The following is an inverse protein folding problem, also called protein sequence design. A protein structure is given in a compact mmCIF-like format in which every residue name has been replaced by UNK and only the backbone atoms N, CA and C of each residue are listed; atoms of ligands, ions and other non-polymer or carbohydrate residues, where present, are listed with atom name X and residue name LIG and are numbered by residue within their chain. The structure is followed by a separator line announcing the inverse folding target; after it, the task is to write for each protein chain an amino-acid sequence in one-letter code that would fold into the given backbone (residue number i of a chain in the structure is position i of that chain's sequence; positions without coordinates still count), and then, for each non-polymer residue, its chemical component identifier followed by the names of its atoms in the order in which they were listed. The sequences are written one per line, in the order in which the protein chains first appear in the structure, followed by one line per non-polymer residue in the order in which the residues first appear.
data_IF_991120330627
#
_entry.id   IF_991120330627
#
_cell.length_a   1.000
_cell.length_b   1.000
_cell.length_c   1.000
_cell.angle_alpha   90.00
_cell.angle_beta   90.00
_cell.angle_gamma   90.00
#
_symmetry.space_group_name_H-M   'P 1'
#
loop_
_entity.id
_entity.type
_entity.pdbx_description
1 polymer ?
#
# COMPACT_ATOMS: atom_id res chain seq x y z
N UNK A 1 -9.08 -1.25 10.60
CA UNK A 1 -8.10 -1.45 12.08
C UNK A 1 -7.90 -3.02 11.02
N UNK A 2 -6.61 -3.36 11.15
CA UNK A 2 -5.96 -4.18 10.41
C UNK A 2 -6.42 -5.28 11.36
N UNK A 3 -7.55 -6.66 11.11
CA UNK A 3 -7.86 -7.35 11.73
C UNK A 3 -7.72 -8.52 11.79
N UNK A 4 -6.93 -8.75 10.95
CA UNK A 4 -6.00 -10.06 10.60
C UNK A 4 -4.92 -10.19 11.63
N UNK A 5 -4.52 -11.47 12.34
CA UNK A 5 -3.22 -11.55 12.89
C UNK A 5 -2.28 -11.74 12.58
N UNK A 6 -1.67 -11.40 11.44
CA UNK A 6 -0.73 -10.99 10.19
C UNK A 6 -0.88 -9.71 9.71
N UNK A 7 -1.38 -9.04 10.46
CA UNK A 7 -0.93 -7.59 10.26
C UNK A 7 -1.50 -6.87 8.66
N UNK A 8 -1.83 -8.45 7.89
CA UNK A 8 -2.05 -7.46 6.71
C UNK A 8 -3.75 -7.12 6.57
N UNK A 9 -4.30 -6.77 5.61
CA UNK A 9 -5.44 -6.20 4.97
C UNK A 9 -5.43 -6.33 3.74
N UNK A 10 -7.27 -6.81 2.88
CA UNK A 10 -7.98 -6.92 1.89
C UNK A 10 -7.31 -4.94 1.07
N UNK A 11 -7.89 -5.37 -0.17
CA UNK A 11 -7.99 -4.21 -0.99
C UNK A 11 -8.99 -3.45 -0.54
N UNK A 12 -10.25 -3.72 0.04
CA UNK A 12 -11.19 -3.00 0.69
C UNK A 12 -11.17 -2.02 2.25
N UNK A 13 -10.14 -2.90 2.76
CA UNK A 13 -9.47 -2.12 4.25
C UNK A 13 -8.65 -1.25 3.43
N UNK A 14 -7.50 -1.63 2.80
CA UNK A 14 -6.94 -0.83 2.41
C UNK A 14 -7.19 0.81 1.96
N UNK A 15 -8.35 0.55 1.22
CA UNK A 15 -8.67 1.39 0.67
C UNK A 15 -9.36 2.73 1.55
N UNK A 16 -10.23 1.58 2.79
CA UNK A 16 -10.58 2.87 3.59
C UNK A 16 -9.88 3.16 4.49
N UNK A 17 -9.03 2.51 5.01
CA UNK A 17 -7.58 3.47 5.55
C UNK A 17 -7.13 4.23 5.45
N UNK A 18 -7.01 4.08 3.59
CA UNK A 18 -5.90 5.32 3.23
C UNK A 18 -7.07 6.64 2.30
N UNK A 19 -8.48 6.41 2.70
CA UNK A 19 -8.95 7.49 2.36
C UNK A 19 -9.48 7.15 0.81
N UNK A 20 -8.97 6.79 0.13
CA UNK A 20 -8.87 5.90 -1.17
C UNK A 20 -10.15 5.22 -1.79
N UNK A 21 -10.52 5.18 -2.92
CA UNK A 21 -11.24 3.90 -3.42
C UNK A 21 -10.63 2.29 -3.79
N UNK A 22 -11.59 1.55 -3.91
CA UNK A 22 -10.77 0.15 -3.99
C UNK A 22 -10.28 0.38 -5.59
N UNK A 23 -11.02 0.98 -6.25
CA UNK A 23 -10.76 1.18 -7.87
C UNK A 23 -9.22 2.10 -7.71
N UNK A 24 -9.35 2.75 -7.31
CA UNK A 24 -7.81 3.43 -7.08
C UNK A 24 -6.47 2.64 -6.72
N UNK A 25 -6.82 2.14 -5.49
CA UNK A 25 -5.64 0.51 -4.75
C UNK A 25 -5.46 -0.07 -6.31
N UNK A 26 -6.32 -0.91 -6.94
CA UNK A 26 -6.27 -1.76 -7.97
C UNK A 26 -5.68 -1.17 -9.18
N UNK A 27 -5.69 0.04 -9.59
CA UNK A 27 -5.08 0.63 -10.58
C UNK A 27 -3.39 0.69 -10.08
N UNK A 28 -3.28 1.14 -8.82
CA UNK A 28 -1.84 1.59 -8.24
C UNK A 28 -1.30 -0.09 -8.28
N UNK A 29 -1.94 -1.01 -7.87
CA UNK A 29 -1.47 -2.47 -8.01
C UNK A 29 -1.37 -3.10 -8.77
N UNK A 30 -2.30 -2.73 -9.82
CA UNK A 30 -2.35 -3.37 -11.36
C UNK A 30 -1.05 -2.76 -11.86
N UNK A 31 -0.24 -1.61 -11.84
CA UNK A 31 1.11 -1.09 -12.47
C UNK A 31 1.86 -1.03 -10.88
N UNK A 32 2.08 -2.01 -10.05
CA UNK A 32 2.81 -2.54 -9.13
C UNK A 32 3.74 -1.09 -8.56
N UNK A 33 2.86 -0.21 -8.12
CA UNK A 33 3.32 0.94 -7.15
C UNK A 33 2.86 0.34 -5.69
N UNK A 34 2.13 -0.78 -5.49
CA UNK A 34 1.82 -1.49 -4.30
C UNK A 34 2.41 -2.55 -4.10
N UNK A 35 3.25 -2.97 -3.38
CA UNK A 35 3.58 -4.37 -3.12
C UNK A 35 2.89 -5.26 -2.59
N UNK A 36 2.24 -5.85 -2.90
CA UNK A 36 1.24 -6.66 -2.36
C UNK A 36 2.57 -7.54 -1.45
N UNK A 37 1.86 -7.72 0.06
CA UNK A 37 2.67 -8.43 1.14
C UNK A 37 2.19 -9.58 1.08
N UNK A 38 1.86 -10.15 0.61
CA UNK A 38 1.04 -11.64 1.12
C UNK A 38 -0.38 -12.14 0.17
N UNK A 39 0.05 -13.48 -0.61
CA UNK A 39 -1.48 -13.67 -0.75
C UNK A 39 -1.86 -14.61 0.34
N UNK A 40 -3.12 -14.53 0.00
CA UNK A 40 -4.52 -15.40 1.22
C UNK A 40 -4.47 -16.60 0.74
N UNK A 41 -5.07 -17.76 1.55
CA UNK A 41 -4.46 -18.93 1.05
C UNK A 41 -5.91 -18.88 0.42
N UNK A 42 -6.96 -17.99 0.20
CA UNK A 42 -8.37 -17.86 -0.33
C UNK A 42 -8.03 -17.38 -1.83
N UNK A 43 -6.73 -16.74 -2.34
CA UNK A 43 -6.30 -15.96 -3.56
C UNK A 43 -6.57 -14.74 -3.68
N UNK A 44 -6.65 -14.38 -2.21
CA UNK A 44 -7.22 -12.83 -2.21
C UNK A 44 -5.80 -12.03 -2.41
N UNK A 45 -5.50 -10.70 -2.62
CA UNK A 45 -4.48 -9.81 -2.46
C UNK A 45 -4.54 -9.39 -1.17
N UNK A 46 -3.45 -9.60 -0.37
CA UNK A 46 -3.12 -8.59 1.43
C UNK A 46 -2.30 -7.80 1.21
N UNK A 47 -1.94 -6.48 1.70
CA UNK A 47 -1.72 -5.53 1.87
C UNK A 47 -1.21 -5.49 3.40
N UNK A 48 0.22 -5.06 3.73
CA UNK A 48 0.51 -5.07 4.81
C UNK A 48 0.42 -3.38 5.23
N UNK A 49 0.73 -3.19 6.41
CA UNK A 49 0.91 -0.78 7.11
C UNK A 49 1.99 -0.28 6.24
N UNK A 50 2.51 -1.00 5.35
CA UNK A 50 3.57 -0.06 4.31
C UNK A 50 2.53 0.24 3.11
N UNK A 51 1.81 -0.77 2.68
CA UNK A 51 0.80 -0.30 1.55
C UNK A 51 -0.38 1.06 1.63
N UNK A 52 -0.79 1.04 3.53
CA UNK A 52 -1.51 2.46 3.90
C UNK A 52 -0.69 3.10 3.87
N UNK A 53 0.81 3.47 4.30
CA UNK A 53 1.34 4.48 4.75
C UNK A 53 1.81 5.08 2.69
N UNK A 54 1.88 4.26 1.72
CA UNK A 54 2.29 4.34 0.97
C UNK A 54 1.30 5.33 -0.21
N UNK A 55 0.12 4.86 0.08
CA UNK A 55 -1.48 5.17 -0.40
C UNK A 55 -1.59 6.61 0.34
N UNK A 56 -1.49 6.76 1.52
CA UNK A 56 -1.78 8.21 2.75
C UNK A 56 -0.62 9.50 2.08
N UNK A 57 0.82 8.98 1.59
CA UNK A 57 1.66 9.56 0.64
C UNK A 57 1.43 10.15 -0.23
N UNK A 58 0.65 9.11 -1.19
CA UNK A 58 0.54 9.25 -2.45
C UNK A 58 -1.07 10.57 -2.58
N UNK A 59 -1.75 10.69 -1.66
CA UNK A 59 -2.72 11.49 -1.42
C UNK A 59 -2.13 12.42 -0.90
N UNK A 60 -1.08 12.59 -0.20
CA UNK A 60 -0.64 14.02 0.53
C UNK A 60 0.10 14.96 -0.81
N UNK A 61 1.04 13.92 -1.44
CA UNK A 61 2.34 14.34 -2.42
C UNK A 61 0.77 15.03 -3.79
N UNK A 62 0.07 14.60 -4.10
CA UNK A 62 -0.96 14.52 -5.48
C UNK A 62 -1.79 15.70 -4.62
N UNK A 63 -2.23 16.20 -3.38
CA UNK A 63 -2.49 17.18 -2.51
C UNK A 63 -1.63 18.45 -2.89
N UNK A 64 -0.85 18.13 -3.08
CA UNK A 64 0.62 19.27 -3.59
C UNK A 64 1.12 20.13 -4.80
N UNK A 65 -0.10 18.81 -5.28
CA UNK A 65 -0.37 19.02 -7.06
C UNK A 65 1.37 18.01 -7.89
N UNK A 66 1.86 17.45 -6.78
CA UNK A 66 2.61 16.49 -7.93
C UNK A 66 2.22 15.49 -8.67
N UNK A 67 2.79 14.94 -9.86
CA UNK A 67 2.39 14.24 -10.70
C UNK A 67 3.04 12.55 -10.31
N UNK A 68 1.98 12.01 -10.73
CA UNK A 68 2.13 10.68 -10.34
C UNK A 68 3.53 9.82 -10.56
N UNK A 69 4.22 10.21 -11.76
CA UNK A 69 5.37 9.65 -11.67
C UNK A 69 6.55 10.01 -10.35
N UNK A 70 6.52 11.66 -10.34
CA UNK A 70 7.40 11.90 -8.87
C UNK A 70 6.77 11.20 -7.87
N UNK A 71 5.61 10.83 -7.39
CA UNK A 71 4.91 10.48 -6.65
C UNK A 71 5.36 9.50 -6.10
N UNK A 72 5.42 8.18 -7.59
CA UNK A 72 5.93 7.15 -7.58
C UNK A 72 7.63 7.13 -6.88
N UNK A 73 8.73 7.99 -7.54
CA UNK A 73 9.92 8.18 -7.04
C UNK A 73 10.32 8.33 -5.95
N UNK A 74 9.41 9.03 -4.99
CA UNK A 74 9.19 9.36 -3.56
C UNK A 74 9.05 8.15 -2.77
N UNK A 75 8.35 7.57 -3.53
CA UNK A 75 7.62 6.08 -2.32
C UNK A 75 8.60 4.73 -2.70
N UNK A 76 9.45 4.87 -4.17
CA UNK A 76 9.97 4.14 -4.05
C UNK A 76 11.76 3.90 -3.12
N UNK A 77 11.75 5.25 -2.84
CA UNK A 77 13.46 6.03 -2.13
C UNK A 77 13.12 5.57 -0.90
N UNK A 78 12.13 5.80 -0.42
CA UNK A 78 11.20 5.50 1.09
C UNK A 78 11.10 3.84 1.16
N UNK A 79 10.74 3.18 0.29
CA UNK A 79 10.71 1.53 0.40
C UNK A 79 12.13 0.70 0.46
N UNK A 80 12.98 1.36 -0.55
CA UNK A 80 14.20 1.14 0.08
C UNK A 80 15.00 1.58 1.30
N UNK A 81 14.42 2.40 1.85
CA UNK A 81 15.01 2.73 3.37
C UNK A 81 13.77 2.42 4.20
N UNK A 82 12.69 1.35 4.11
CA UNK A 82 12.09 0.53 4.71
C UNK A 82 12.32 -1.21 4.66
N UNK A 83 12.73 -1.53 5.04
CA UNK A 83 13.38 -3.18 4.74
C UNK A 83 13.60 -3.39 6.04
N UNK A 84 12.96 -3.30 7.20
CA UNK A 84 13.48 -3.71 8.26
C UNK A 84 12.40 -4.29 9.39
N UNK A 85 11.26 -5.43 9.14
CA UNK A 85 10.18 -5.42 10.20
C UNK A 85 9.50 -6.82 9.12
N UNK A 86 10.39 -8.17 9.19
CA UNK A 86 10.03 -9.44 8.89
C UNK A 86 10.09 -10.38 9.85
N UNK A 87 10.62 -10.37 11.22
CA UNK A 87 10.42 -11.71 12.16
C UNK A 87 9.38 -12.00 12.52
N UNK A 88 8.95 -13.30 11.63
CA UNK A 88 8.09 -14.25 11.97
C UNK A 88 8.74 -14.83 13.08
N UNK A 89 7.84 -14.97 14.00
CA UNK A 89 8.08 -16.12 15.21
C UNK A 89 6.67 -17.08 15.36
#
# INVERSE_FOLDING_TARGET
MFTSNDGLCGIGELAEGAGVTVKTVRFYSDRGLLPEASRSAGGHRRYGPEALDRLRLIRSLRALGLAVPEVRRILDERHAHGTAGGEGG
#
